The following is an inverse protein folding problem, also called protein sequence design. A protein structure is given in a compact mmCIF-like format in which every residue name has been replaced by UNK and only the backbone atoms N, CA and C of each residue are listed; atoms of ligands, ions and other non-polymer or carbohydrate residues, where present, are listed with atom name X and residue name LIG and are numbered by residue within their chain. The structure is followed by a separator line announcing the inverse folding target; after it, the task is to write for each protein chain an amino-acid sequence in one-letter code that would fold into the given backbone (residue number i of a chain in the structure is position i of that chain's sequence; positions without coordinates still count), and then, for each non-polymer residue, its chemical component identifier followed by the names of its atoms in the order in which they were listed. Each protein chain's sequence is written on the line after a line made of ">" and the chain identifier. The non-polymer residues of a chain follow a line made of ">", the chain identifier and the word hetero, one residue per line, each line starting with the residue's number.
data_IF_003960085470
#
_entry.id   IF_003960085470
#
_cell.length_a   1.000
_cell.length_b   1.000
_cell.length_c   1.000
_cell.angle_alpha   90.00
_cell.angle_beta   90.00
_cell.angle_gamma   90.00
#
_symmetry.space_group_name_H-M   'P 1'
#
loop_
_entity.id
_entity.type
_entity.pdbx_description
1 polymer ?
#
# COMPACT_ATOMS: atom_id res chain seq x y z
N UNK A 1 3.79 5.15 -10.59
CA UNK A 1 2.73 5.02 -9.60
C UNK A 1 2.88 3.55 -9.01
N UNK A 2 2.62 3.17 -7.96
CA UNK A 2 2.45 1.79 -7.12
C UNK A 2 0.96 1.65 -6.94
N UNK A 3 0.49 0.61 -6.60
CA UNK A 3 -0.83 0.87 -6.64
C UNK A 3 -1.47 -1.11 -6.26
N UNK A 4 -2.59 -1.02 -5.43
CA UNK A 4 -3.26 -2.28 -5.71
C UNK A 4 -4.91 -1.70 -5.56
N UNK A 5 -5.66 -3.04 -5.36
CA UNK A 5 -7.01 -2.72 -4.87
C UNK A 5 -7.32 -3.58 -4.11
N UNK A 6 -8.63 -3.05 -3.18
CA UNK A 6 -8.76 -4.11 -1.69
C UNK A 6 -10.37 -3.86 -1.43
N UNK A 7 -10.74 -5.20 -0.90
CA UNK A 7 -12.50 -5.02 -0.66
C UNK A 7 -12.38 -5.09 0.79
N UNK A 8 -11.43 -4.79 1.26
CA UNK A 8 -11.05 -4.63 2.61
C UNK A 8 -11.53 -3.19 3.03
N UNK A 9 -12.10 -2.95 4.69
CA UNK A 9 -12.55 -1.52 4.82
C UNK A 9 -11.70 -0.85 4.85
N UNK A 10 -11.89 0.72 5.03
CA UNK A 10 -10.84 1.67 5.32
C UNK A 10 -9.91 1.47 6.16
N UNK A 11 -10.86 1.35 7.39
CA UNK A 11 -10.23 0.81 8.73
C UNK A 11 -9.22 -0.29 8.89
N UNK A 12 -9.48 -1.26 8.00
CA UNK A 12 -8.47 -2.65 8.17
C UNK A 12 -7.41 -2.17 6.92
N UNK A 13 -7.30 -1.47 5.83
CA UNK A 13 -6.28 -0.92 5.08
C UNK A 13 -5.18 0.60 5.99
N UNK A 14 -5.75 1.03 6.87
CA UNK A 14 -5.06 2.29 7.26
C UNK A 14 -4.40 0.81 8.38
N UNK A 15 -5.25 0.27 8.96
CA UNK A 15 -4.52 -0.76 10.14
C UNK A 15 -2.89 -1.00 9.43
N UNK A 16 -3.36 -2.16 8.14
CA UNK A 16 -2.50 -2.52 7.95
C UNK A 16 -0.71 -1.91 7.52
N UNK A 17 -1.33 -0.92 6.57
CA UNK A 17 -0.60 0.19 6.00
C UNK A 17 0.16 0.85 7.16
N UNK A 18 -0.49 1.30 8.26
CA UNK A 18 0.30 1.88 9.48
C UNK A 18 1.14 0.89 9.89
N UNK A 19 0.69 -0.64 10.32
CA UNK A 19 1.61 -1.68 10.88
C UNK A 19 3.08 -2.21 10.24
N UNK A 20 2.60 -2.17 8.52
CA UNK A 20 3.37 -2.52 7.84
C UNK A 20 4.86 -1.33 8.00
N UNK A 21 4.09 0.01 7.83
CA UNK A 21 5.17 1.34 7.70
C UNK A 21 5.86 1.24 9.01
N UNK A 22 5.68 1.06 10.00
CA UNK A 22 6.69 0.56 11.25
C UNK A 22 7.33 -0.32 11.41
N UNK A 23 7.11 -1.51 10.62
CA UNK A 23 7.71 -2.43 10.66
C UNK A 23 8.75 -1.96 9.81
N UNK A 24 9.35 -1.71 8.59
CA UNK A 24 9.78 -1.03 7.79
C UNK A 24 10.60 0.16 8.26
N UNK A 25 10.37 0.24 9.45
CA UNK A 25 11.18 1.96 9.80
C UNK A 25 10.89 3.03 9.56
N UNK A 26 9.33 3.21 9.43
CA UNK A 26 9.22 4.41 9.04
C UNK A 26 8.33 4.85 10.31
N UNK A 27 8.37 6.70 10.26
CA UNK A 27 7.63 6.96 10.72
C UNK A 27 6.13 7.61 10.01
N UNK A 28 5.00 7.48 10.90
CA UNK A 28 3.58 7.48 10.39
C UNK A 28 3.41 8.53 10.96
N UNK A 29 2.36 9.44 10.01
CA UNK A 29 1.40 10.23 9.90
C UNK A 29 0.19 10.04 9.47
N UNK A 30 -1.15 9.53 10.55
CA UNK A 30 -1.81 9.67 9.97
C UNK A 30 -3.24 10.28 10.78
N UNK A 31 -4.01 10.83 9.70
CA UNK A 31 -5.22 11.37 10.54
C UNK A 31 -6.27 11.31 9.71
N UNK A 32 -6.93 11.35 10.28
CA UNK A 32 -8.86 11.16 9.90
C UNK A 32 -8.91 11.86 8.72
N UNK A 33 -9.68 11.23 7.43
CA UNK A 33 -9.97 11.79 6.56
C UNK A 33 -8.89 12.15 6.03
N UNK A 34 -7.68 12.32 5.75
CA UNK A 34 -6.38 12.59 4.92
C UNK A 34 -6.05 11.31 4.68
N UNK A 35 -4.78 11.57 3.60
CA UNK A 35 -4.13 10.23 3.10
C UNK A 35 -3.11 10.32 4.29
N UNK A 36 -2.60 9.43 4.57
CA UNK A 36 -1.16 8.68 5.03
C UNK A 36 -0.24 9.16 4.49
N UNK A 37 0.85 9.67 5.78
CA UNK A 37 2.16 10.24 5.50
C UNK A 37 3.33 8.95 6.26
N UNK A 38 4.11 8.59 5.11
CA UNK A 38 5.21 7.63 5.42
C UNK A 38 6.94 8.68 5.74
N UNK A 39 7.36 8.24 6.13
CA UNK A 39 9.03 8.92 6.01
C UNK A 39 9.72 7.70 6.76
N UNK A 40 10.85 7.29 5.72
CA UNK A 40 11.58 5.63 6.12
C UNK A 40 12.66 6.39 6.52
N UNK A 41 13.09 6.17 7.67
CA UNK A 41 14.34 6.82 8.65
C UNK A 41 15.70 6.61 7.97
N UNK A 42 16.08 5.80 7.69
CA UNK A 42 17.04 5.34 6.76
C UNK A 42 17.19 5.49 5.62
N UNK A 43 16.55 6.01 4.59
CA UNK A 43 16.68 6.32 3.24
C UNK A 43 16.33 7.70 3.30
N UNK A 44 15.05 8.52 4.11
CA UNK A 44 14.79 9.64 3.89
C UNK A 44 13.66 10.07 2.89
N UNK A 45 13.06 8.40 2.04
CA UNK A 45 12.16 8.72 1.41
C UNK A 45 10.59 9.07 1.99
N UNK A 46 9.78 9.90 1.21
CA UNK A 46 8.64 10.33 1.72
C UNK A 46 7.90 9.77 0.63
N UNK A 47 6.73 9.73 1.47
CA UNK A 47 5.40 8.52 0.51
C UNK A 47 4.05 8.97 1.48
N UNK A 48 2.76 9.32 -0.08
CA UNK A 48 1.95 9.82 0.41
C UNK A 48 0.67 8.54 0.35
N UNK A 49 -0.09 8.09 1.03
CA UNK A 49 -0.92 6.59 1.13
C UNK A 49 -2.27 7.16 0.89
N UNK A 50 -2.68 6.78 -0.85
CA UNK A 50 -4.09 7.52 -0.32
C UNK A 50 -5.15 6.32 -1.00
N UNK A 51 -6.44 6.40 -0.54
CA UNK A 51 -7.26 5.55 -0.72
C UNK A 51 -8.49 5.94 -1.74
N UNK A 52 -9.32 5.70 -2.96
CA UNK A 52 -10.36 5.92 -3.46
C UNK A 52 -11.10 4.93 -3.51
N UNK A 53 -12.59 5.24 -3.24
CA UNK A 53 -13.64 4.20 -3.34
C UNK A 53 -13.74 3.94 -4.93
N UNK A 54 -13.65 2.69 -5.39
CA UNK A 54 -13.72 3.15 -7.03
C UNK A 54 -15.26 2.07 -7.60
N UNK A 55 -15.72 1.41 -6.77
CA UNK A 55 -17.19 1.41 -6.84
C UNK A 55 -17.28 0.87 -5.07
N UNK A 56 -18.39 0.67 -4.57
CA UNK A 56 -19.16 0.50 -3.84
C UNK A 56 -18.80 -0.36 -3.33
N UNK A 57 -17.63 -0.21 -2.03
CA UNK A 57 -16.73 -1.55 -1.06
C UNK A 57 -15.43 -1.82 -1.72
N UNK A 58 -15.09 -1.39 -3.09
CA UNK A 58 -13.93 -1.96 -3.71
C UNK A 58 -12.97 -0.11 -3.66
N UNK A 59 -11.97 -0.63 -2.59
CA UNK A 59 -10.92 0.72 -3.22
C UNK A 59 -9.41 0.75 -3.52
N UNK A 60 -9.03 1.18 -4.24
CA UNK A 60 -7.47 1.56 -4.61
C UNK A 60 -7.13 2.74 -3.69
N UNK A 61 -5.93 1.97 -3.48
CA UNK A 61 -4.62 2.03 -2.37
C UNK A 61 -3.38 2.57 -3.81
N UNK A 62 -3.27 3.71 -3.13
CA UNK A 62 -2.49 4.49 -4.12
C UNK A 62 -0.64 4.62 -3.30
N UNK A 63 0.04 4.44 -3.21
CA UNK A 63 1.80 4.92 -2.70
C UNK A 63 2.41 5.73 -3.83
N UNK A 64 2.66 7.09 -3.25
CA UNK A 64 3.00 7.82 -4.50
C UNK A 64 4.79 8.68 -3.43
N UNK A 65 5.49 8.63 -4.10
CA UNK A 65 6.35 9.02 -3.98
C UNK A 65 6.98 10.11 -3.72
N UNK A 66 7.27 11.27 -2.54
CA UNK A 66 6.92 12.60 -2.29
C UNK A 66 8.64 13.42 -2.84
N UNK A 67 9.08 12.22 -2.27
CA UNK A 67 10.40 13.26 -2.10
C UNK A 67 11.37 11.65 -1.64
N UNK A 68 12.79 12.16 -2.28
CA UNK A 68 13.52 10.96 -1.85
C UNK A 68 14.17 10.60 -3.38
N UNK A 69 14.96 8.82 -2.94
CA UNK A 69 15.53 8.39 -3.88
C UNK A 69 14.80 7.57 -4.42
N UNK A 70 14.79 7.29 -6.03
CA UNK A 70 13.54 6.44 -6.17
C UNK A 70 13.93 4.96 -6.46
N UNK A 71 14.70 4.44 -6.52
CA UNK A 71 15.32 2.78 -6.11
C UNK A 71 14.65 2.61 -4.79
N UNK A 72 15.15 3.58 -3.72
CA UNK A 72 15.12 3.49 -2.44
C UNK A 72 13.30 3.44 -2.15
N UNK A 73 12.50 4.84 -2.78
CA UNK A 73 11.50 3.95 -2.65
C UNK A 73 10.76 2.87 -3.45
N UNK A 74 11.42 1.89 -4.54
CA UNK A 74 10.75 1.47 -5.09
C UNK A 74 11.18 -0.45 -3.92
N UNK A 75 12.24 -0.41 -3.76
CA UNK A 75 12.42 -0.98 -2.41
C UNK A 75 12.07 -1.01 -1.43
N UNK A 76 11.48 -0.05 -0.85
CA UNK A 76 11.08 -0.45 0.21
C UNK A 76 9.03 -0.23 0.24
N UNK A 77 8.96 0.25 -0.87
CA UNK A 77 7.31 -0.40 -0.98
C UNK A 77 7.15 -1.98 -1.41
N UNK A 78 7.94 -2.37 -2.29
CA UNK A 78 8.24 -3.93 -2.19
C UNK A 78 8.27 -4.75 -0.78
N UNK A 79 8.91 -3.84 -0.23
CA UNK A 79 9.42 -4.86 1.43
C UNK A 79 8.11 -4.99 1.95
N UNK A 80 7.30 -3.43 1.89
CA UNK A 80 6.02 -3.66 2.45
C UNK A 80 4.78 -4.41 1.73
N UNK A 81 4.69 -4.39 0.42
CA UNK A 81 4.24 -5.48 -0.27
C UNK A 81 4.21 -6.92 0.12
N UNK A 82 5.29 -7.41 0.01
CA UNK A 82 5.43 -8.58 0.86
C UNK A 82 5.03 -8.97 1.98
N UNK A 83 4.85 -7.75 2.64
CA UNK A 83 4.22 -8.23 4.41
C UNK A 83 2.99 -8.76 3.94
N UNK A 84 2.33 -9.77 5.13
CA UNK A 84 1.40 -10.59 4.95
C UNK A 84 0.00 -9.23 5.37
N UNK A 85 -0.07 -8.84 6.21
CA UNK A 85 -0.94 -7.52 6.10
C UNK A 85 -1.46 -7.00 4.83
N UNK A 86 -0.02 -6.64 4.25
CA UNK A 86 -0.72 -6.01 3.04
C UNK A 86 -1.18 -6.82 1.75
N UNK A 87 -0.27 -8.04 1.51
CA UNK A 87 -1.08 -9.27 1.27
C UNK A 87 -2.26 -9.09 1.00
N UNK A 88 -3.13 -9.78 2.27
CA UNK A 88 -4.20 -10.05 2.59
C UNK A 88 -4.90 -8.85 2.27
N UNK A 89 -4.61 -7.81 2.13
CA UNK A 89 -6.00 -6.32 1.14
C UNK A 89 -5.76 -6.52 -0.29
N UNK A 90 -4.88 -6.56 -0.55
CA UNK A 90 -4.96 -6.85 -2.32
C UNK A 90 -5.90 -7.86 -2.76
N UNK A 91 -6.45 -7.40 -3.88
CA UNK A 91 -7.19 -8.51 -4.33
C UNK A 91 -6.17 -9.40 -5.21
N UNK A 92 -6.65 -10.45 -5.72
CA UNK A 92 -5.78 -11.21 -6.14
C UNK A 92 -5.73 -11.02 -7.76
N UNK A 93 -4.74 -11.35 -8.06
CA UNK A 93 -4.44 -10.93 -9.54
C UNK A 93 -4.33 -12.12 -10.54
N UNK A 94 -4.35 -12.31 -8.63
CA UNK A 94 -4.14 -12.64 -8.57
C UNK A 94 -4.40 -13.22 -8.94
N UNK A 95 -4.99 -13.57 -9.04
CA UNK A 95 -4.64 -14.10 -9.11
C UNK A 95 -4.85 -14.45 -9.68
N UNK A 96 -5.43 -14.88 -9.74
CA UNK A 96 -5.28 -15.57 -9.84
C UNK A 96 -5.16 -15.63 -10.46
N UNK A 97 -5.68 -15.27 -10.31
CA UNK A 97 -5.31 -15.74 -10.73
C UNK A 97 -5.34 -16.09 -10.80
N UNK A 98 -5.67 -16.08 -10.78
CA UNK A 98 -5.65 -15.62 -11.03
C UNK A 98 -5.78 -15.84 -11.95
N UNK A 99 -6.54 -16.57 -12.07
CA UNK A 99 -5.76 -16.22 -12.71
C UNK A 99 -5.92 -16.36 -12.93
N UNK A 100 -6.84 -16.61 -13.08
CA UNK A 100 -6.06 -16.35 -13.66
C UNK A 100 -5.97 -16.63 -13.79
N UNK A 101 -6.35 -16.65 -14.38
CA UNK A 101 -6.07 -16.72 -14.26
C UNK A 101 -6.05 -16.25 -14.78
N UNK A 102 -6.24 -16.84 -14.68
CA UNK A 102 -6.36 -16.88 -15.30
C UNK A 102 -5.37 -16.52 -15.09
N UNK A 103 -6.11 -16.68 -15.72
CA UNK A 103 -5.84 -16.31 -15.99
C UNK A 103 -5.10 -16.43 -16.24
N UNK A 104 -5.95 -16.58 -16.70
CA UNK A 104 -5.01 -16.52 -16.93
C UNK A 104 -5.27 -16.56 -16.92
N UNK A 105 -5.43 -16.45 -17.03
CA UNK A 105 -5.34 -16.36 -17.39
C UNK A 105 -4.68 -16.35 -17.52
#
# INVERSE_FOLDING_TARGET
>A
TTRFISSSSVTEIEKAVVSTAKKAGCEVKATPGKPIRLRHNASAVQIVVEKYEIVPGIYMVNFNRLSGNRDAYYELYYDMKKNSSIKKLALSQSGKNSASAAGGE
#
